data_IF_234150672600
#
_entry.id   IF_234150672600
#
_cell.length_a   1.000
_cell.length_b   1.000
_cell.length_c   1.000
_cell.angle_alpha   90.00
_cell.angle_beta   90.00
_cell.angle_gamma   90.00
#
_symmetry.space_group_name_H-M   'P 1'
#
loop_
_entity.id
_entity.type
_entity.pdbx_description
1 polymer ?
#
# COMPACT_ATOMS: atom_id res chain seq x y z
N UNK A 1 -5.66 -14.27 19.44
CA UNK A 1 -4.92 -13.55 18.74
C UNK A 1 -5.80 -13.02 17.21
N UNK A 2 -5.64 -11.78 17.34
CA UNK A 2 -6.50 -11.26 15.80
C UNK A 2 -5.70 -11.78 14.97
N UNK A 3 -5.49 -12.63 13.77
CA UNK A 3 -4.56 -13.13 12.80
C UNK A 3 -4.28 -11.70 11.76
N UNK A 4 -3.34 -11.21 11.98
CA UNK A 4 -3.32 -10.03 10.71
C UNK A 4 -2.30 -10.69 9.48
N UNK A 5 -1.94 -11.82 9.43
CA UNK A 5 -1.43 -11.88 8.53
C UNK A 5 -1.06 -13.92 8.29
N UNK A 6 -0.63 -14.25 7.27
CA UNK A 6 -0.83 -15.39 7.43
C UNK A 6 0.93 -15.62 8.71
N UNK A 7 0.59 -17.03 8.67
CA UNK A 7 1.25 -17.92 9.66
C UNK A 7 2.87 -17.59 9.41
N UNK A 8 3.09 -17.93 8.39
CA UNK A 8 3.90 -17.81 7.75
C UNK A 8 5.32 -16.99 7.44
N UNK A 9 4.23 -15.33 7.40
CA UNK A 9 4.99 -14.12 7.39
C UNK A 9 4.87 -13.89 8.87
N UNK A 10 4.38 -14.23 9.92
CA UNK A 10 4.49 -14.11 11.25
C UNK A 10 5.23 -14.89 12.44
N UNK A 11 5.89 -16.18 11.52
CA UNK A 11 7.02 -17.08 12.01
C UNK A 11 8.28 -16.41 11.14
N UNK A 12 8.29 -15.72 9.90
CA UNK A 12 9.13 -15.57 9.08
C UNK A 12 9.91 -14.00 9.82
N UNK A 13 9.05 -12.98 10.63
CA UNK A 13 9.13 -11.89 10.86
C UNK A 13 9.21 -11.23 12.04
N UNK A 14 8.32 -11.93 12.88
CA UNK A 14 8.37 -11.90 14.57
C UNK A 14 9.45 -11.53 15.72
N UNK A 15 10.49 -12.56 15.09
CA UNK A 15 11.92 -12.74 15.80
C UNK A 15 13.11 -11.52 14.87
N UNK A 16 12.91 -11.40 13.65
CA UNK A 16 13.54 -10.98 13.09
C UNK A 16 13.91 -9.36 13.31
N UNK A 17 15.15 -9.27 13.53
CA UNK A 17 15.57 -7.44 13.85
C UNK A 17 15.69 -7.28 12.69
N UNK A 18 15.35 -5.77 12.54
CA UNK A 18 15.46 -4.42 11.19
C UNK A 18 16.39 -3.52 11.29
N UNK A 19 17.57 -4.44 10.76
CA UNK A 19 18.77 -3.95 10.66
C UNK A 19 19.60 -3.34 9.22
N UNK A 20 18.35 -3.20 8.55
CA UNK A 20 18.47 -2.96 6.66
C UNK A 20 17.62 -1.98 6.77
N UNK A 21 17.62 -1.28 5.46
CA UNK A 21 16.10 -1.03 4.57
C UNK A 21 15.34 -2.33 4.48
N UNK A 22 15.23 -3.00 5.27
CA UNK A 22 13.77 -4.21 4.58
C UNK A 22 12.85 -3.13 4.82
N UNK A 23 11.89 -3.18 4.05
CA UNK A 23 10.27 -2.33 3.67
C UNK A 23 9.38 -3.21 4.03
N UNK A 24 9.48 -4.61 3.98
CA UNK A 24 8.13 -5.27 4.27
C UNK A 24 8.49 -5.70 6.06
N UNK A 25 9.46 -5.68 6.10
CA UNK A 25 9.94 -5.94 8.12
C UNK A 25 9.52 -4.23 8.83
N UNK A 26 10.07 -3.55 8.44
CA UNK A 26 9.30 -2.12 8.51
C UNK A 26 7.87 -2.51 8.80
N UNK A 27 7.24 -2.17 7.73
CA UNK A 27 5.52 -2.27 7.57
C UNK A 27 5.03 -3.52 8.45
N UNK A 28 5.50 -4.21 8.81
CA UNK A 28 5.07 -5.34 9.84
C UNK A 28 5.61 -4.81 11.10
N UNK A 29 6.74 -4.29 11.59
CA UNK A 29 7.24 -3.85 12.57
C UNK A 29 5.83 -2.96 13.39
N UNK A 30 5.51 -2.14 12.20
CA UNK A 30 4.85 -0.87 12.49
C UNK A 30 3.18 -1.32 12.89
N UNK A 31 2.90 -2.09 11.94
CA UNK A 31 1.27 -2.58 12.07
C UNK A 31 1.20 -3.74 12.92
N UNK A 32 2.09 -4.45 13.30
CA UNK A 32 2.07 -5.45 14.92
C UNK A 32 2.15 -4.53 15.66
N UNK A 33 2.93 -2.98 16.25
CA UNK A 33 2.73 -1.88 17.08
C UNK A 33 1.51 -1.46 17.26
N UNK A 34 0.24 -1.43 16.39
CA UNK A 34 -0.95 -1.22 16.57
C UNK A 34 -1.57 -2.17 16.63
N UNK A 35 -1.42 -3.75 16.33
CA UNK A 35 -2.29 -5.13 16.54
C UNK A 35 -2.21 -5.21 17.67
N UNK A 36 -0.95 -5.16 17.95
CA UNK A 36 -0.39 -5.50 19.79
C UNK A 36 -1.21 -4.58 20.65
N UNK A 37 -1.34 -3.19 20.40
CA UNK A 37 -2.50 -2.22 21.18
C UNK A 37 -3.71 -2.50 21.12
N UNK A 38 -4.27 -3.25 20.29
CA UNK A 38 -5.49 -2.84 19.56
C UNK A 38 -5.96 -2.08 19.11
N UNK A 39 -5.25 -1.25 18.05
CA UNK A 39 -5.37 0.05 17.63
C UNK A 39 -5.90 0.08 16.45
N UNK A 40 -5.92 -0.96 15.54
CA UNK A 40 -6.32 -1.51 14.06
C UNK A 40 -7.51 -0.51 13.59
N UNK A 41 -8.25 0.29 14.08
CA UNK A 41 -9.24 1.53 13.91
C UNK A 41 -8.04 2.84 13.98
N UNK A 42 -7.61 2.96 14.37
CA UNK A 42 -6.72 3.67 14.60
C UNK A 42 -5.43 4.02 13.63
N UNK A 43 -4.83 3.18 12.92
CA UNK A 43 -3.81 2.73 11.82
C UNK A 43 -4.87 3.27 10.68
N UNK A 44 -6.01 3.14 10.78
CA UNK A 44 -6.92 2.96 9.27
C UNK A 44 -7.14 4.45 9.51
N UNK A 45 -7.74 5.05 10.52
CA UNK A 45 -7.56 6.78 10.33
C UNK A 45 -6.37 7.66 10.02
N UNK A 46 -5.29 6.86 10.38
CA UNK A 46 -3.98 7.68 10.61
C UNK A 46 -3.68 7.50 8.69
N UNK A 47 -4.17 6.22 8.08
CA UNK A 47 -3.82 6.00 6.60
C UNK A 47 -5.10 6.46 5.50
N UNK A 48 -6.12 7.20 6.02
CA UNK A 48 -7.29 7.11 5.32
C UNK A 48 -8.17 8.28 5.64
N UNK A 49 -7.82 8.99 6.90
CA UNK A 49 -8.78 9.93 7.39
C UNK A 49 -9.98 9.50 7.44
N UNK A 50 -10.34 8.81 7.74
CA UNK A 50 -11.99 8.04 8.10
C UNK A 50 -11.88 7.16 9.35
N UNK A 51 -12.18 6.88 10.07
CA UNK A 51 -12.58 5.92 10.97
C UNK A 51 -13.21 4.58 10.42
N UNK A 52 -12.62 3.42 11.18
CA UNK A 52 -13.35 2.21 10.66
C UNK A 52 -13.90 1.36 11.85
N UNK A 53 -14.82 1.11 12.57
CA UNK A 53 -15.04 0.12 13.12
C UNK A 53 -14.90 -1.47 13.07
N UNK A 54 -13.48 -2.08 13.50
CA UNK A 54 -13.28 -3.51 13.52
C UNK A 54 -12.73 -3.35 11.85
N UNK A 55 -11.63 -2.65 11.47
CA UNK A 55 -11.32 -2.71 10.08
C UNK A 55 -10.47 -4.33 10.16
N UNK A 56 -10.96 -4.94 8.84
CA UNK A 56 -10.03 -6.08 9.01
C UNK A 56 -8.64 -5.49 8.57
N UNK A 57 -7.84 -6.25 8.65
CA UNK A 57 -6.65 -5.81 8.50
C UNK A 57 -5.61 -7.40 8.03
N UNK A 58 -4.86 -7.13 6.60
CA UNK A 58 -3.73 -8.12 6.27
C UNK A 58 -2.68 -7.57 5.64
N UNK A 59 -1.57 -7.59 5.95
CA UNK A 59 -0.18 -7.60 5.64
C UNK A 59 0.33 -8.99 4.27
N UNK A 60 0.97 -8.56 3.69
CA UNK A 60 1.48 -9.32 2.10
C UNK A 60 0.26 -9.83 1.44
N UNK A 61 -1.11 -8.69 1.06
CA UNK A 61 -2.35 -9.22 1.02
C UNK A 61 -2.24 -9.35 -0.85
N UNK A 62 -3.23 -10.37 -1.39
CA UNK A 62 -3.22 -10.80 -2.47
C UNK A 62 -4.65 -10.54 -3.04
N UNK A 63 -5.08 -9.53 -3.59
CA UNK A 63 -6.25 -9.59 -4.34
C UNK A 63 -6.14 -9.89 -5.37
N UNK A 64 -7.35 -10.16 -6.12
CA UNK A 64 -7.14 -11.19 -7.06
C UNK A 64 -6.87 -10.59 -8.58
N UNK A 65 -6.44 -10.57 -9.35
CA UNK A 65 -6.58 -9.58 -10.68
C UNK A 65 -7.26 -10.75 -11.44
N UNK A 66 -7.72 -9.49 -12.18
CA UNK A 66 -8.97 -9.72 -13.07
C UNK A 66 -8.33 -9.17 -15.18
N UNK A 67 -7.05 -9.19 -14.97
CA UNK A 67 -5.99 -9.18 -15.86
C UNK A 67 -5.62 -10.48 -16.63
N UNK A 68 -5.70 -10.91 -17.75
CA UNK A 68 -4.83 -11.85 -18.93
C UNK A 68 -3.41 -11.34 -17.88
N UNK A 69 -2.57 -12.91 -18.17
CA UNK A 69 -1.75 -12.75 -17.89
C UNK A 69 -1.10 -12.12 -16.76
N UNK A 70 -1.65 -11.58 -15.68
CA UNK A 70 -1.41 -11.30 -14.24
C UNK A 70 -1.57 -12.60 -13.57
N UNK A 71 -0.74 -12.25 -12.42
CA UNK A 71 -0.62 -12.87 -10.67
C UNK A 71 -1.62 -11.99 -10.30
N UNK A 72 -1.61 -12.52 -9.00
CA UNK A 72 -2.21 -11.41 -7.90
C UNK A 72 -1.65 -10.25 -7.90
N UNK A 73 -1.62 -8.97 -7.23
CA UNK A 73 -0.96 -8.28 -6.84
C UNK A 73 -0.79 -8.13 -5.61
N UNK A 74 0.64 -7.99 -4.79
CA UNK A 74 0.80 -7.86 -3.92
C UNK A 74 0.81 -6.69 -2.86
N UNK A 75 -0.16 -6.32 -2.18
CA UNK A 75 0.10 -5.44 -1.51
C UNK A 75 0.97 -5.28 -0.07
N UNK A 76 1.51 -4.62 0.09
CA UNK A 76 2.01 -4.95 1.55
C UNK A 76 1.23 -4.68 3.06
N UNK A 77 0.52 -4.16 2.63
CA UNK A 77 -1.01 -4.12 3.62
C UNK A 77 -2.21 -3.61 2.93
N UNK A 78 -3.36 -4.16 3.47
CA UNK A 78 -4.75 -3.87 3.02
C UNK A 78 -5.73 -4.29 4.32
N UNK A 79 -6.61 -2.76 4.15
CA UNK A 79 -7.45 -2.74 5.44
C UNK A 79 -8.62 -2.76 5.18
N UNK A 80 -9.66 -2.43 6.10
CA UNK A 80 -11.28 -1.89 6.27
C UNK A 80 -12.34 -2.96 5.72
N UNK A 81 -13.38 -3.05 4.94
CA UNK A 81 -14.03 -3.79 4.39
C UNK A 81 -13.76 -4.65 3.84
N UNK A 82 -12.44 -5.88 4.30
CA UNK A 82 -12.19 -6.63 2.90
C UNK A 82 -12.35 -8.17 4.18
N UNK A 83 -12.18 -9.37 3.17
CA UNK A 83 -12.23 -10.45 4.56
C UNK A 83 -10.78 -11.58 3.15
N UNK A 84 -10.55 -12.29 4.19
CA UNK A 84 -9.80 -13.62 3.71
C UNK A 84 -10.85 -14.43 2.48
N UNK A 85 -10.00 -14.29 1.36
CA UNK A 85 -10.49 -14.90 0.15
C UNK A 85 -10.39 -16.55 0.72
N UNK A 86 -11.57 -17.68 0.83
CA UNK A 86 -11.37 -19.01 1.29
C UNK A 86 -10.28 -20.20 0.09
N UNK A 87 -9.69 -20.93 1.07
CA UNK A 87 -8.99 -21.60 0.37
C UNK A 87 -7.52 -20.92 -0.36
N UNK A 88 -7.18 -19.68 0.64
CA UNK A 88 -6.16 -19.14 0.01
C UNK A 88 -5.21 -19.06 1.02
N UNK A 89 -3.84 -18.82 0.96
CA UNK A 89 -2.77 -18.48 2.00
C UNK A 89 -3.07 -16.96 2.40
N UNK A 90 -2.96 -16.07 0.95
CA UNK A 90 -3.01 -14.38 1.49
C UNK A 90 -3.62 -13.96 0.47
N UNK A 91 -4.82 -14.69 0.04
CA UNK A 91 -5.71 -13.90 -0.85
C UNK A 91 -6.28 -13.04 -0.29
N UNK A 92 -6.79 -12.05 -0.58
CA UNK A 92 -8.46 -11.09 -0.16
C UNK A 92 -9.14 -10.97 -1.13
N UNK A 93 -10.54 -10.75 -0.78
CA UNK A 93 -11.86 -10.14 -1.36
C UNK A 93 -12.70 -8.97 -0.59
N UNK A 94 -12.90 -8.39 -1.35
CA UNK A 94 -14.01 -7.40 -0.65
C UNK A 94 -15.34 -7.97 0.17
N UNK A 95 -15.34 -7.52 1.42
CA UNK A 95 -16.23 -8.07 2.41
C UNK A 95 -17.93 -7.09 2.30
N UNK A 96 -18.80 -7.49 0.83
CA UNK A 96 -19.79 -6.67 0.65
C UNK A 96 -21.30 -6.94 1.99
N UNK A 97 -21.10 -7.52 2.69
CA UNK A 97 -21.88 -7.34 4.17
C UNK A 97 -21.36 -6.63 5.32
N UNK A 98 -20.03 -6.17 5.24
CA UNK A 98 -19.70 -4.63 6.37
C UNK A 98 -20.59 -3.57 5.61
N UNK A 99 -20.85 -3.13 7.19
CA UNK A 99 -21.16 -1.89 7.28
C UNK A 99 -20.62 -0.94 7.06
N UNK A 100 -19.45 -0.42 6.99
CA UNK A 100 -18.45 0.82 6.74
C UNK A 100 -18.04 0.07 5.22
N UNK A 101 -18.34 0.71 4.30
CA UNK A 101 -18.53 0.46 2.82
C UNK A 101 -17.10 1.16 2.21
N UNK A 102 -16.19 0.81 2.71
CA UNK A 102 -14.40 1.40 2.65
C UNK A 102 -13.68 0.54 2.82
N UNK A 103 -12.34 0.68 2.20
CA UNK A 103 -11.10 -0.15 2.38
C UNK A 103 -10.28 0.62 1.88
N UNK A 104 -9.07 0.30 2.30
CA UNK A 104 -7.69 1.19 1.96
C UNK A 104 -6.37 -0.52 1.21
N UNK A 105 -5.85 -0.14 0.11
CA UNK A 105 -4.27 -0.59 -0.15
C UNK A 105 -3.57 0.23 -0.19
N UNK A 106 -2.36 -0.45 0.31
CA UNK A 106 -1.07 -0.11 0.88
C UNK A 106 0.32 -0.56 0.11
N UNK A 107 0.51 0.60 -0.62
CA UNK A 107 2.06 0.04 -1.21
C UNK A 107 2.89 1.11 -0.33
N UNK A 108 4.00 0.56 0.17
CA UNK A 108 5.07 0.89 1.13
C UNK A 108 6.30 1.39 0.06
N UNK A 109 7.09 2.42 0.20
CA UNK A 109 8.88 2.89 -0.55
C UNK A 109 9.71 3.35 0.45
N UNK A 110 10.45 2.04 0.78
CA UNK A 110 11.19 3.06 1.51
C UNK A 110 12.73 3.66 0.70
N UNK A 111 13.45 3.22 0.22
CA UNK A 111 14.71 3.37 -0.56
C UNK A 111 14.53 3.27 -2.04
N UNK A 112 13.85 2.43 -2.70
CA UNK A 112 13.39 1.83 -3.97
C UNK A 112 12.62 2.92 -4.54
N UNK A 113 11.87 2.82 -5.62
CA UNK A 113 11.23 3.14 -6.75
C UNK A 113 10.21 2.13 -6.88
N UNK A 114 9.17 2.66 -7.42
CA UNK A 114 8.17 1.44 -7.89
C UNK A 114 8.93 0.85 -9.27
N UNK A 115 8.53 -0.75 -9.21
CA UNK A 115 8.98 -1.14 -10.24
C UNK A 115 8.13 -0.68 -11.73
N UNK A 116 8.91 -0.18 -12.62
CA UNK A 116 8.30 0.43 -14.13
C UNK A 116 8.44 -1.12 -14.49
N UNK A 117 8.46 -2.34 -14.41
CA UNK A 117 8.85 -3.76 -15.28
C UNK A 117 7.50 -4.48 -15.00
N UNK A 118 6.93 -4.87 -15.98
CA UNK A 118 6.48 -6.05 -15.71
C UNK A 118 6.06 -6.97 -17.21
N UNK A 119 6.36 -8.20 -16.79
CA UNK A 119 6.56 -9.01 -18.18
C UNK A 119 5.79 -8.40 -19.48
N UNK A 120 4.46 -8.13 -19.07
CA UNK A 120 3.55 -8.06 -19.72
C UNK A 120 3.44 -6.77 -20.49
N UNK A 121 3.65 -5.97 -19.98
CA UNK A 121 2.92 -4.68 -19.59
C UNK A 121 4.20 -3.27 -19.52
N UNK A 122 4.73 -2.45 -20.13
CA UNK A 122 5.87 -1.81 -20.40
C UNK A 122 5.31 -0.43 -19.86
N UNK A 123 4.59 -0.21 -20.09
CA UNK A 123 3.46 1.28 -20.16
C UNK A 123 3.22 1.34 -18.55
N UNK A 124 2.88 0.06 -18.01
CA UNK A 124 2.25 -0.22 -16.46
C UNK A 124 3.12 0.52 -14.96
N UNK A 125 3.17 0.91 -14.34
CA UNK A 125 3.84 1.00 -13.28
C UNK A 125 2.95 0.11 -11.49
N UNK A 126 4.06 -0.12 -10.82
CA UNK A 126 3.33 -0.97 -9.61
C UNK A 126 1.92 -0.09 -8.97
N UNK A 127 2.47 1.45 -8.83
CA UNK A 127 1.49 2.21 -8.12
C UNK A 127 -0.25 2.10 -9.16
N UNK A 128 0.29 2.08 -10.31
CA UNK A 128 -1.29 1.89 -11.35
C UNK A 128 -1.90 0.90 -11.36
N UNK A 129 -0.83 -0.30 -11.18
CA UNK A 129 -1.08 -1.82 -10.25
C UNK A 129 -2.32 -2.15 -9.20
N UNK A 130 -1.92 -1.52 -8.32
CA UNK A 130 -2.31 -1.16 -6.70
C UNK A 130 -3.60 -0.70 -7.20
N UNK A 131 -3.51 0.45 -8.24
CA UNK A 131 -4.99 1.39 -8.17
C UNK A 131 -5.64 0.52 -9.02
N UNK A 132 -5.45 0.21 -10.31
CA UNK A 132 -6.15 -1.01 -11.54
C UNK A 132 -6.76 -2.01 -10.29
N UNK A 133 -6.52 -2.78 -9.45
CA UNK A 133 -6.93 -3.81 -8.95
C UNK A 133 -8.09 -3.62 -7.98
N UNK A 134 -7.99 -2.33 -6.95
CA UNK A 134 -8.43 -1.39 -6.04
C UNK A 134 -10.11 -1.24 -6.96
N UNK A 135 -9.91 -0.88 -8.16
CA UNK A 135 -11.25 0.07 -8.78
C UNK A 135 -11.99 -1.53 -9.36
N UNK A 136 -11.45 -2.63 -9.30
CA UNK A 136 -12.44 -3.98 -9.32
C UNK A 136 -12.20 -4.64 -8.27
N UNK A 137 -12.09 -4.56 -7.24
CA UNK A 137 -11.86 -5.45 -5.71
C UNK A 137 -13.81 -4.92 -5.28
N UNK A 138 -14.22 -4.62 -5.58
CA UNK A 138 -15.58 -4.85 -5.31
C UNK A 138 -16.34 -5.16 -6.84
N UNK A 139 -17.39 -6.18 -7.19
CA UNK A 139 -17.76 -6.33 -8.33
C UNK A 139 -18.85 -4.78 -8.53
N UNK A 140 -19.63 -4.89 -7.52
CA UNK A 140 -20.57 -3.78 -7.52
C UNK A 140 -19.72 -2.69 -6.41
N UNK A 141 -20.39 -1.55 -8.14
CA UNK A 141 -20.07 -0.18 -7.50
C UNK A 141 -20.44 0.17 -6.15
N UNK A 142 -22.39 0.31 -5.92
CA UNK A 142 -22.92 0.76 -4.99
C UNK A 142 -22.25 0.20 -3.53
N UNK A 143 -22.01 -1.10 -3.79
CA UNK A 143 -21.58 -1.79 -2.63
C UNK A 143 -20.23 -1.04 -2.37
N UNK A 144 -20.32 -0.14 -2.53
CA UNK A 144 -19.16 0.57 -1.67
C UNK A 144 -18.74 2.22 -2.02
N UNK A 145 -18.79 3.15 -0.81
CA UNK A 145 -18.81 4.18 -1.01
C UNK A 145 -17.26 4.77 -1.38
N UNK A 146 -16.07 4.07 -0.44
CA UNK A 146 -15.08 4.97 -0.69
C UNK A 146 -13.56 4.24 -0.81
N UNK A 147 -12.88 4.15 -1.47
CA UNK A 147 -11.38 3.49 -2.04
C UNK A 147 -10.21 3.98 -2.15
N UNK A 148 -9.71 3.72 -1.30
CA UNK A 148 -8.10 4.38 -0.66
C UNK A 148 -7.06 3.65 -1.23
N UNK A 149 -6.14 3.97 -2.26
CA UNK A 149 -4.76 4.07 -2.39
C UNK A 149 -4.17 4.62 -1.53
N UNK A 150 -3.04 4.08 -0.49
CA UNK A 150 -1.90 4.77 0.08
C UNK A 150 -0.92 4.22 -0.32
N UNK A 151 0.10 5.68 -0.40
CA UNK A 151 1.74 5.51 -0.72
C UNK A 151 2.25 5.63 0.67
N UNK A 152 3.41 4.93 1.19
CA UNK A 152 3.95 5.01 2.56
C UNK A 152 5.29 5.03 2.59
N UNK A 153 5.78 6.33 2.57
CA UNK A 153 7.13 6.75 2.59
C UNK A 153 8.49 7.35 3.48
N UNK A 154 9.45 7.10 3.80
CA UNK A 154 9.88 8.25 4.36
C UNK A 154 9.31 9.89 4.08
N UNK A 155 9.48 10.46 5.12
CA UNK A 155 8.80 11.76 5.09
C UNK A 155 9.53 12.92 4.00
N UNK A 156 11.47 12.31 4.09
CA UNK A 156 12.03 13.33 2.88
C UNK A 156 11.42 13.15 1.43
N UNK A 157 11.00 12.32 1.61
CA UNK A 157 10.19 12.28 -0.19
C UNK A 157 9.20 12.94 -0.53
N UNK A 158 7.95 12.67 0.35
CA UNK A 158 6.70 13.49 0.44
C UNK A 158 7.47 15.00 0.61
N UNK A 159 8.41 15.46 1.73
CA UNK A 159 8.94 16.81 1.53
C UNK A 159 9.20 17.44 0.31
N UNK A 160 9.89 16.18 -0.16
CA UNK A 160 10.57 16.97 -1.94
C UNK A 160 9.61 16.74 -2.71
N UNK A 161 8.72 15.82 -2.76
CA UNK A 161 7.45 16.97 -4.16
C UNK A 161 6.65 17.35 -3.47
N UNK A 162 6.39 18.23 -2.28
CA UNK A 162 5.55 19.15 -1.91
C UNK A 162 6.26 20.42 -2.47
N UNK A 163 7.68 20.46 -2.38
CA UNK A 163 8.35 21.48 -2.71
C UNK A 163 8.80 21.49 -4.15
N UNK A 164 7.84 20.52 -4.86
CA UNK A 164 8.26 20.48 -6.51
C UNK A 164 9.43 20.25 -6.50
N UNK A 165 10.25 19.10 -6.10
CA UNK A 165 11.48 18.18 -6.65
C UNK A 165 11.44 17.03 -6.26
N UNK A 166 10.95 16.69 -7.76
CA UNK A 166 10.15 15.21 -7.55
C UNK A 166 11.31 14.66 -7.99
N UNK A 167 11.68 13.46 -7.40
CA UNK A 167 13.33 12.92 -6.92
C UNK A 167 13.47 11.58 -7.23
N UNK A 168 11.79 11.23 -7.35
CA UNK A 168 11.31 9.59 -7.10
C UNK A 168 9.96 9.88 -8.27
N UNK A 169 10.23 8.62 -9.04
CA UNK A 169 9.06 8.23 -10.03
C UNK A 169 7.73 7.57 -9.82
N UNK A 170 7.63 7.33 -8.49
CA UNK A 170 6.17 7.28 -7.54
C UNK A 170 6.25 8.37 -6.95
N UNK A 171 6.80 9.51 -7.25
CA UNK A 171 6.35 10.93 -6.87
C UNK A 171 5.62 11.75 -7.59
N UNK A 172 6.41 11.16 -9.17
CA UNK A 172 5.76 11.81 -10.34
C UNK A 172 4.09 11.09 -11.13
N UNK A 173 4.36 10.05 -10.52
CA UNK A 173 2.99 9.16 -10.73
C UNK A 173 1.73 9.71 -9.50
N UNK A 174 1.92 9.84 -8.49
CA UNK A 174 1.60 10.45 -7.47
C UNK A 174 0.79 11.57 -7.76
N UNK A 175 1.63 12.41 -8.23
CA UNK A 175 1.59 13.95 -8.76
C UNK A 175 0.44 13.93 -9.59
N UNK A 176 0.60 13.20 -10.73
CA UNK A 176 -0.43 12.93 -11.94
C UNK A 176 -1.52 12.71 -11.64
N UNK A 177 -1.93 11.63 -11.05
CA UNK A 177 -2.99 10.67 -10.59
C UNK A 177 -3.53 11.62 -9.62
N UNK A 178 -3.11 12.31 -8.81
CA UNK A 178 -3.74 13.04 -7.13
C UNK A 178 -4.33 14.25 -7.96
N UNK A 179 -3.93 14.65 -8.86
CA UNK A 179 -4.22 16.37 -10.01
C UNK A 179 -5.48 15.90 -10.77
N UNK A 180 -5.08 14.49 -11.70
CA UNK A 180 -6.33 14.29 -12.17
C UNK A 180 -6.54 12.54 -12.44
N UNK A 181 -7.46 12.01 -12.01
CA UNK A 181 -7.77 10.77 -11.83
C UNK A 181 -7.77 10.09 -13.07
N UNK A 182 -8.46 11.08 -14.22
CA UNK A 182 -8.69 10.76 -15.99
C UNK A 182 -7.41 10.37 -16.19
N UNK A 183 -6.45 10.71 -15.95
CA UNK A 183 -5.05 9.88 -16.29
C UNK A 183 -4.96 8.59 -16.12
N UNK A 184 -5.21 8.10 -14.93
CA UNK A 184 -5.40 6.49 -14.71
C UNK A 184 -6.36 5.77 -15.64
N UNK A 185 -7.12 6.68 -15.90
CA UNK A 185 -8.08 5.98 -17.19
C UNK A 185 -7.57 5.84 -18.49
N UNK A 186 -6.83 6.89 -19.03
CA UNK A 186 -6.51 6.99 -19.89
C UNK A 186 -5.29 5.75 -20.19
N UNK A 187 -4.19 5.87 -19.35
CA UNK A 187 -3.59 4.95 -19.00
C UNK A 187 -3.97 3.11 -18.83
N UNK A 188 -5.24 2.99 -18.51
CA UNK A 188 -5.66 1.52 -18.15
C UNK A 188 -5.94 1.24 -19.75
N UNK A 189 -6.71 2.15 -20.77
CA UNK A 189 -7.04 1.94 -21.72
C UNK A 189 -5.87 1.71 -23.09
N UNK A 190 -4.37 2.54 -22.36
CA UNK A 190 -3.79 1.85 -23.68
C UNK A 190 -3.17 0.83 -22.94
N UNK A 191 -3.37 0.27 -21.73
CA UNK A 191 -2.57 -1.10 -21.50
C UNK A 191 -3.58 -2.22 -21.89
N UNK A 192 -4.43 -1.60 -22.17
CA UNK A 192 -6.10 -3.00 -23.00
C UNK A 192 -5.82 -4.34 -24.02
N UNK A 193 -4.69 -3.89 -24.92
CA UNK A 193 -4.42 -4.49 -25.60
C UNK A 193 -3.81 -5.70 -25.19
N UNK A 194 -2.40 -5.28 -24.57
CA UNK A 194 -1.38 -5.84 -23.85
C UNK A 194 -2.16 -6.85 -22.55
N UNK A 195 -3.15 -6.21 -21.61
CA UNK A 195 -3.68 -6.90 -20.36
C UNK A 195 -5.35 -6.67 -20.47
N UNK A 196 -5.91 -7.88 -21.40
CA UNK A 196 -7.10 -7.52 -21.65
C UNK A 196 -7.93 -8.61 -20.50
N UNK A 197 -9.14 -8.33 -20.22
CA UNK A 197 -9.93 -9.06 -19.24
C UNK A 197 -9.82 -10.77 -19.07
N UNK A 198 -9.85 -11.10 -17.95
CA UNK A 198 -10.00 -12.42 -18.08
C UNK A 198 -11.60 -12.68 -18.29
N UNK A 199 -11.74 -14.30 -18.95
CA UNK A 199 -13.05 -14.39 -19.49
C UNK A 199 -14.46 -13.89 -18.55
N UNK A 200 -15.48 -13.47 -18.90
CA UNK A 200 -16.42 -13.34 -18.04
C UNK A 200 -17.24 -11.81 -17.95
N UNK A 201 -16.52 -10.93 -18.43
CA UNK A 201 -17.48 -9.20 -18.27
C UNK A 201 -16.11 -8.05 -18.41
N UNK A 202 -16.84 -7.08 -19.36
CA UNK A 202 -16.07 -5.90 -19.44
C UNK A 202 -16.45 -5.04 -18.23
N UNK A 203 -15.41 -5.14 -17.24
CA UNK A 203 -14.87 -4.37 -16.10
C UNK A 203 -14.96 -2.61 -16.40
N UNK A 204 -14.77 -2.29 -17.46
CA UNK A 204 -14.85 -1.16 -17.90
C UNK A 204 -15.32 0.11 -17.65
N UNK A 205 -17.06 -0.35 -17.17
CA UNK A 205 -17.85 0.55 -16.42
C UNK A 205 -17.33 0.33 -15.09
N UNK A 206 -17.81 -0.65 -14.40
CA UNK A 206 -17.28 -1.00 -13.03
C UNK A 206 -15.97 0.24 -12.61
N UNK A 207 -15.18 0.11 -13.30
CA UNK A 207 -13.66 1.09 -13.30
C UNK A 207 -13.88 2.95 -13.37
N UNK A 208 -14.67 2.81 -14.17
CA UNK A 208 -15.44 4.42 -14.46
C UNK A 208 -16.32 4.54 -13.36
N UNK A 209 -16.78 3.89 -12.78
CA UNK A 209 -17.73 4.55 -11.56
C UNK A 209 -16.72 4.44 -10.47
N UNK A 210 -15.73 3.38 -10.36
CA UNK A 210 -15.05 3.06 -8.79
C UNK A 210 -14.00 4.31 -8.81
N UNK A 211 -13.84 4.99 -10.09
CA UNK A 211 -12.50 5.99 -9.95
C UNK A 211 -13.33 7.27 -9.46
N UNK A 212 -14.57 7.08 -9.06
CA UNK A 212 -14.62 8.85 -8.55
C UNK A 212 -14.75 8.24 -6.70
N UNK A 213 -14.74 7.07 -6.85
CA UNK A 213 -14.61 6.92 -5.07
C UNK A 213 -13.18 6.54 -4.77
N UNK A 214 -12.26 6.95 -5.63
CA UNK A 214 -11.01 6.86 -5.21
C UNK A 214 -10.45 7.91 -4.57
N UNK A 215 -9.54 7.68 -3.40
CA UNK A 215 -8.58 8.67 -2.68
C UNK A 215 -7.38 7.99 -2.61
N UNK A 216 -6.29 9.06 -3.16
CA UNK A 216 -4.75 8.88 -3.13
C UNK A 216 -4.49 9.18 -2.07
N UNK A 217 -3.99 8.37 -1.00
CA UNK A 217 -2.85 9.25 0.24
C UNK A 217 -1.49 9.06 0.27
N UNK A 218 -0.95 9.86 0.68
CA UNK A 218 0.70 9.69 0.83
C UNK A 218 0.86 10.06 2.35
N UNK A 219 1.34 8.93 2.97
CA UNK A 219 1.29 8.56 4.64
C UNK A 219 2.99 8.36 4.84
N UNK A 220 3.48 9.43 5.69
CA UNK A 220 4.93 8.59 5.94
C UNK A 220 5.16 7.33 7.21
N UNK A 221 6.57 6.68 6.98
CA UNK A 221 6.91 6.07 8.30
C UNK A 221 6.81 6.52 9.31
N UNK A 222 7.90 8.16 9.56
CA UNK A 222 7.53 8.82 10.50
C UNK A 222 6.14 9.92 11.33
N UNK A 223 5.38 9.86 10.13
CA UNK A 223 3.75 10.19 10.64
C UNK A 223 3.35 8.86 11.95
N UNK A 224 3.65 7.69 11.05
CA UNK A 224 2.81 6.32 11.65
C UNK A 224 3.62 5.75 12.91
N UNK A 225 5.01 6.14 12.73
CA UNK A 225 5.76 5.64 14.16
C UNK A 225 5.16 6.62 15.29
N UNK A 226 5.21 8.01 14.94
CA UNK A 226 5.22 8.91 16.18
C UNK A 226 3.50 8.62 16.86
N UNK A 227 3.03 8.38 16.12
CA UNK A 227 1.43 7.94 16.69
C UNK A 227 1.28 6.43 17.31
N UNK A 228 2.34 5.66 17.58
CA UNK A 228 2.27 4.40 17.90
C UNK A 228 2.10 4.83 19.95
N UNK A 229 0.91 4.36 20.01
CA UNK A 229 0.48 4.53 21.70
C UNK A 229 1.85 3.70 22.91
N UNK A 230 2.31 3.03 22.64
CA UNK A 230 3.47 2.05 23.56
C UNK A 230 4.62 2.76 23.51
N UNK A 231 5.18 3.60 23.99
CA UNK A 231 6.05 4.35 23.96
C UNK A 231 7.37 3.24 24.15
N UNK A 232 7.77 2.28 24.93
CA UNK A 232 8.69 1.74 24.13
C UNK A 232 9.05 1.10 22.73
N UNK A 233 8.09 0.15 22.40
CA UNK A 233 7.91 0.12 21.00
C UNK A 233 8.26 1.09 20.27
N UNK A 234 7.43 2.31 20.23
CA UNK A 234 7.51 3.38 20.08
C UNK A 234 9.05 4.17 19.26
N UNK A 235 9.93 3.73 20.21
CA UNK A 235 11.02 4.52 20.89
C UNK A 235 11.69 3.40 20.28
N UNK A 236 12.12 1.94 20.00
CA UNK A 236 12.61 0.96 19.62
C UNK A 236 12.60 1.13 18.18
N UNK A 237 11.16 1.04 17.55
CA UNK A 237 11.28 1.39 15.69
C UNK A 237 11.85 2.57 15.31
N UNK A 238 11.34 3.67 15.90
CA UNK A 238 12.21 4.71 15.60
C UNK A 238 13.68 5.17 15.99
N UNK A 239 14.48 4.09 16.95
CA UNK A 239 15.60 4.97 17.35
C UNK A 239 16.48 3.84 15.76
N UNK A 240 15.79 2.50 15.45
CA UNK A 240 16.04 1.40 14.57
C UNK A 240 15.98 2.49 13.53
N UNK A 241 15.29 2.82 13.14
CA UNK A 241 14.63 3.55 11.87
C UNK A 241 15.59 5.06 11.67
N UNK A 242 15.90 5.47 12.38
CA UNK A 242 16.74 7.22 12.49
C UNK A 242 18.12 6.45 12.07
N UNK A 243 18.73 5.23 12.97
CA UNK A 243 20.23 4.92 12.57
C UNK A 243 20.78 4.23 11.47
N UNK A 244 19.46 3.43 10.41
CA UNK A 244 19.75 3.21 9.46
C UNK A 244 19.20 4.24 8.47
N UNK A 245 19.06 4.73 8.63
CA UNK A 245 18.90 6.16 7.83
C UNK A 245 20.45 7.21 8.28
N UNK A 246 20.52 7.06 8.86
CA UNK A 246 21.92 8.09 9.40
C UNK A 246 23.00 7.41 8.55
N UNK A 247 23.07 5.87 8.74
CA UNK A 247 24.06 4.95 8.46
C UNK A 247 24.78 5.24 7.51
N UNK A 248 24.26 6.15 6.16
CA UNK A 248 24.67 6.26 5.09
C UNK A 248 25.54 7.59 4.53
N UNK A 249 24.88 8.52 6.13
CA UNK A 249 26.56 9.74 5.55
C UNK A 249 27.75 9.37 5.99
N UNK A 250 28.19 8.86 7.08
CA UNK A 250 29.39 8.34 7.60
C UNK A 250 29.94 6.96 7.00
N UNK A 251 30.01 6.99 5.49
CA UNK A 251 30.41 6.75 4.47
C UNK A 251 30.93 7.56 3.30
N UNK A 252 30.19 8.77 3.46
CA UNK A 252 31.01 9.67 2.30
C UNK A 252 32.17 10.54 2.91
N UNK A 253 31.68 10.32 4.16
CA UNK A 253 33.20 11.40 4.66
C UNK A 253 34.60 10.86 4.66
N UNK A 254 34.39 9.46 4.05
CA UNK A 254 35.92 8.75 3.87
C UNK A 254 36.64 9.07 2.17
N UNK A 255 35.44 9.38 1.63
CA UNK A 255 35.99 9.94 0.52
C UNK A 255 35.67 11.31 -0.51
N UNK A 256 35.88 12.57 1.20
CA UNK A 256 36.08 13.65 0.58
C UNK A 256 37.72 13.85 1.00
N UNK A 257 38.60 12.63 0.68
CA UNK A 257 39.57 13.18 1.77
C UNK A 257 40.69 11.93 0.34
N UNK A 258 39.93 12.42 -0.98
CA UNK A 258 41.06 12.06 -2.21
C UNK A 258 40.89 13.14 -3.21
#
# INVERSE_FOLDING_TARGET
MKKICSKKLDDNFSSKPLETKDEALLVYKIVRAYSDANEEGKLYELLTGESHNNPFLFLEAQPYSQRKHEGNTNLDLAMGSIKKREGTESGIQYDSKNQEKHFLFLEAKWDSDISVGVKYCTIRNQLQRVIDNALYFSFNPESINKIYVVLLTPKKYKNCFEEKLNSRFYGYKYGEYSLDSSIILRELEMIKSELPWKEGENLDSLIQENIKKLTLNWVTFEELIEKITKNSVKEEIKTVYEKINIKKRDVESLYSAI
#
